data_IF_245693754701
#
_entry.id   IF_245693754701
#
_cell.length_a   1.000
_cell.length_b   1.000
_cell.length_c   1.000
_cell.angle_alpha   90.00
_cell.angle_beta   90.00
_cell.angle_gamma   90.00
#
_symmetry.space_group_name_H-M   'P 1'
#
loop_
_entity.id
_entity.type
_entity.pdbx_description
1 polymer ?
#
# COMPACT_ATOMS: atom_id res chain seq x y z
N UNK A 1 -23.20 47.10 -38.01
CA UNK A 1 -22.98 46.59 -36.64
C UNK A 1 -22.77 45.04 -36.78
N UNK A 2 -21.61 44.47 -36.62
CA UNK A 2 -20.83 44.17 -36.29
C UNK A 2 -19.25 43.66 -36.98
N UNK A 3 -18.45 43.92 -37.79
CA UNK A 3 -17.56 42.90 -38.25
C UNK A 3 -16.44 42.88 -37.33
N UNK A 4 -15.86 41.41 -37.20
CA UNK A 4 -14.96 41.22 -36.39
C UNK A 4 -13.41 41.47 -37.35
N UNK A 5 -12.43 41.61 -36.62
CA UNK A 5 -10.87 42.55 -37.76
C UNK A 5 -10.56 40.42 -37.74
N UNK A 6 -9.51 40.31 -38.68
CA UNK A 6 -8.94 39.66 -38.76
C UNK A 6 -7.46 39.72 -38.67
N UNK A 7 -6.83 38.78 -38.22
CA UNK A 7 -5.26 39.24 -37.99
C UNK A 7 -4.20 39.73 -38.77
N UNK A 8 -3.19 40.44 -38.46
CA UNK A 8 -1.81 40.95 -38.79
C UNK A 8 -1.07 41.57 -38.12
N UNK A 9 -0.31 40.82 -37.92
CA UNK A 9 1.00 41.56 -37.05
C UNK A 9 2.37 41.29 -38.32
N UNK A 10 3.29 42.47 -38.29
CA UNK A 10 4.21 42.36 -39.14
C UNK A 10 5.38 42.05 -38.27
N UNK A 11 6.67 41.40 -39.05
CA UNK A 11 7.96 41.75 -39.45
C UNK A 11 8.98 41.67 -38.03
N UNK A 12 9.69 41.13 -38.37
CA UNK A 12 11.03 40.37 -37.59
C UNK A 12 12.12 41.61 -37.97
N UNK A 13 12.74 41.77 -36.62
CA UNK A 13 14.19 42.53 -36.88
C UNK A 13 15.07 41.72 -36.36
N UNK A 14 16.43 41.48 -36.10
CA UNK A 14 17.56 40.60 -36.13
C UNK A 14 18.36 41.62 -35.72
N UNK A 15 19.21 41.40 -34.84
CA UNK A 15 20.60 41.60 -33.84
C UNK A 15 20.80 41.58 -32.54
N UNK A 16 22.02 40.68 -32.56
CA UNK A 16 22.51 40.81 -30.82
C UNK A 16 23.35 39.51 -30.84
N UNK A 17 24.29 38.67 -31.61
CA UNK A 17 25.52 37.62 -31.29
C UNK A 17 26.00 38.36 -30.07
N UNK A 18 25.15 37.59 -29.42
CA UNK A 18 26.51 37.72 -27.72
C UNK A 18 27.21 36.21 -27.61
N UNK A 19 28.09 35.89 -27.59
CA UNK A 19 28.91 34.97 -27.16
C UNK A 19 29.33 34.95 -25.72
N UNK A 20 28.75 33.91 -25.45
CA UNK A 20 28.84 33.10 -23.64
C UNK A 20 30.53 32.67 -23.80
N UNK A 21 31.10 32.84 -22.77
CA UNK A 21 32.09 32.01 -22.09
C UNK A 21 32.28 30.65 -21.97
N UNK A 22 33.67 29.92 -22.33
CA UNK A 22 32.99 28.53 -21.82
C UNK A 22 33.52 28.46 -20.94
N UNK A 23 32.15 27.09 -19.86
CA UNK A 23 32.06 27.32 -18.56
C UNK A 23 33.29 26.60 -17.75
N UNK A 24 33.78 27.10 -17.15
CA UNK A 24 34.91 27.10 -16.41
C UNK A 24 35.14 25.64 -15.53
N UNK A 25 35.49 24.58 -15.69
CA UNK A 25 35.77 22.82 -15.03
C UNK A 25 35.47 23.26 -13.63
N UNK A 26 34.77 22.39 -13.07
CA UNK A 26 34.98 22.93 -11.66
C UNK A 26 35.93 21.98 -10.92
N UNK A 27 37.55 21.85 -10.27
CA UNK A 27 38.05 20.86 -9.65
C UNK A 27 37.67 19.77 -8.99
N UNK A 28 37.95 18.65 -9.24
CA UNK A 28 37.71 17.52 -8.89
C UNK A 28 38.12 17.27 -7.00
N UNK A 29 37.15 17.42 -6.46
CA UNK A 29 36.49 17.58 -4.83
C UNK A 29 37.61 15.83 -4.37
N UNK A 30 38.26 15.74 -3.45
CA UNK A 30 38.32 14.37 -3.39
C UNK A 30 37.36 13.38 -2.62
N UNK A 31 37.11 12.55 -3.00
CA UNK A 31 35.96 11.64 -2.29
C UNK A 31 36.56 10.98 -0.86
N UNK A 32 35.77 11.41 0.13
CA UNK A 32 36.06 10.90 1.32
C UNK A 32 36.25 9.30 1.32
N UNK A 33 36.83 8.60 1.60
CA UNK A 33 37.48 7.07 1.66
C UNK A 33 36.46 6.54 2.90
N UNK A 34 35.72 5.43 1.93
CA UNK A 34 34.60 4.91 3.10
C UNK A 34 34.91 4.19 4.06
N UNK A 35 34.81 4.12 5.46
CA UNK A 35 35.30 3.58 6.34
C UNK A 35 34.86 2.17 6.18
N UNK A 36 35.36 0.97 5.97
CA UNK A 36 35.48 -0.60 6.37
C UNK A 36 34.48 -1.06 7.31
N UNK A 37 33.64 -2.02 7.09
CA UNK A 37 32.23 -2.53 7.84
C UNK A 37 32.34 -3.57 8.93
N UNK A 38 32.76 -2.80 9.78
CA UNK A 38 33.38 -4.05 10.90
C UNK A 38 32.54 -3.12 12.42
N UNK A 39 31.49 -2.78 12.73
CA UNK A 39 30.57 -3.19 14.09
C UNK A 39 28.86 -3.27 13.74
N UNK A 40 28.65 -4.83 13.19
CA UNK A 40 27.43 -5.51 13.55
C UNK A 40 27.95 -6.65 14.25
N UNK A 41 27.98 -6.51 15.57
CA UNK A 41 28.20 -7.56 16.46
C UNK A 41 27.43 -7.39 17.49
N UNK A 42 26.31 -8.28 17.85
CA UNK A 42 25.67 -8.56 18.94
C UNK A 42 23.97 -7.65 18.63
N UNK A 43 23.38 -8.40 17.99
CA UNK A 43 21.76 -8.18 17.75
C UNK A 43 21.39 -8.89 19.15
N UNK A 44 20.52 -8.24 20.15
CA UNK A 44 19.98 -9.04 20.81
C UNK A 44 18.95 -10.33 20.52
N UNK A 45 19.32 -11.64 20.70
CA UNK A 45 18.63 -12.88 20.52
C UNK A 45 17.16 -12.79 21.59
N UNK A 46 16.47 -11.70 21.59
CA UNK A 46 15.19 -11.80 21.77
C UNK A 46 14.86 -13.00 22.35
N UNK A 47 15.25 -13.72 23.32
CA UNK A 47 14.46 -15.13 24.27
C UNK A 47 12.58 -14.78 24.09
N UNK A 48 12.13 -15.67 23.43
CA UNK A 48 10.89 -15.78 22.88
C UNK A 48 10.23 -15.64 24.23
N UNK A 49 9.57 -15.01 25.09
CA UNK A 49 8.38 -14.54 25.43
C UNK A 49 7.04 -15.88 25.37
N UNK A 50 6.64 -16.57 26.41
CA UNK A 50 5.44 -17.38 26.16
C UNK A 50 4.23 -16.49 25.09
N UNK A 51 4.18 -17.37 24.11
CA UNK A 51 3.01 -16.86 23.13
C UNK A 51 1.51 -16.42 24.15
N UNK A 52 1.45 -15.07 24.09
CA UNK A 52 0.03 -15.28 24.62
C UNK A 52 -0.82 -15.49 23.56
N UNK A 53 -2.42 -15.70 23.84
CA UNK A 53 -3.61 -15.47 23.33
C UNK A 53 -3.84 -14.90 22.42
N UNK A 54 -3.54 -15.13 20.89
CA UNK A 54 -3.74 -14.33 19.62
C UNK A 54 -5.04 -13.37 19.91
N UNK A 55 -4.84 -12.33 19.67
CA UNK A 55 -5.92 -10.95 20.03
C UNK A 55 -5.27 -9.63 19.13
N UNK A 56 -6.31 -8.96 18.85
CA UNK A 56 -6.29 -7.60 17.82
C UNK A 56 -5.06 -6.92 18.61
N UNK A 57 -3.48 -6.83 18.07
CA UNK A 57 -3.05 -5.70 18.78
C UNK A 57 -3.14 -4.42 17.18
N UNK A 58 -2.91 -3.39 17.95
CA UNK A 58 -2.82 -1.91 17.06
C UNK A 58 -1.50 -1.98 17.13
N UNK A 59 -0.77 -1.35 16.25
CA UNK A 59 0.27 -0.85 15.81
C UNK A 59 0.80 0.33 15.29
N UNK A 60 1.65 1.46 15.62
CA UNK A 60 1.83 2.42 15.02
C UNK A 60 3.38 3.00 14.66
N UNK A 61 4.04 2.75 13.34
CA UNK A 61 5.72 3.25 13.59
C UNK A 61 5.68 4.38 12.96
N UNK A 62 4.35 5.20 12.54
CA UNK A 62 5.05 6.03 11.29
C UNK A 62 5.17 5.82 9.86
N UNK A 63 5.10 4.28 9.68
CA UNK A 63 5.30 4.09 7.71
C UNK A 63 4.48 5.12 7.00
N UNK A 64 5.33 5.80 6.12
CA UNK A 64 5.02 6.87 5.19
C UNK A 64 3.84 6.17 4.35
N UNK A 65 4.23 4.87 4.08
CA UNK A 65 3.77 4.26 2.40
C UNK A 65 3.03 2.84 2.88
N UNK A 66 1.76 2.73 2.14
CA UNK A 66 1.58 1.03 2.20
C UNK A 66 2.47 0.26 2.29
N UNK A 67 3.21 0.25 1.25
CA UNK A 67 4.23 -0.37 0.93
C UNK A 67 5.77 -1.10 2.07
N UNK A 68 5.73 0.36 2.36
CA UNK A 68 6.46 0.04 4.00
C UNK A 68 6.48 -0.32 5.16
N UNK A 69 4.90 -0.29 5.31
CA UNK A 69 3.82 -1.03 6.49
C UNK A 69 3.89 -2.43 5.97
N UNK A 70 3.64 -2.63 4.63
CA UNK A 70 3.51 -4.16 4.05
C UNK A 70 4.50 -4.74 4.24
N UNK A 71 5.67 -4.39 3.93
CA UNK A 71 7.19 -5.21 3.83
C UNK A 71 7.16 -5.53 5.17
N UNK A 72 7.04 -4.30 6.29
CA UNK A 72 7.22 -4.22 7.75
C UNK A 72 6.12 -5.65 8.00
N UNK A 73 5.02 -6.23 7.95
CA UNK A 73 3.88 -6.92 7.95
C UNK A 73 4.53 -8.25 7.45
N UNK A 74 5.46 -8.44 5.90
CA UNK A 74 5.59 -9.41 5.95
C UNK A 74 6.77 -9.78 6.45
N UNK A 75 7.83 -9.42 7.03
CA UNK A 75 9.10 -9.49 7.48
C UNK A 75 8.56 -10.41 9.21
N UNK A 76 7.66 -10.04 9.96
CA UNK A 76 6.90 -10.79 11.14
C UNK A 76 7.50 -12.01 11.32
N UNK A 77 8.15 -12.62 12.36
CA UNK A 77 7.99 -13.82 12.80
C UNK A 77 7.66 -14.03 14.05
N UNK A 78 6.99 -15.15 14.03
CA UNK A 78 6.47 -15.74 13.58
C UNK A 78 5.06 -14.86 12.67
N UNK A 79 4.66 -14.77 11.98
CA UNK A 79 3.48 -14.21 11.13
C UNK A 79 2.43 -14.20 11.28
N UNK A 80 1.84 -13.05 11.45
CA UNK A 80 0.05 -13.03 12.36
C UNK A 80 -0.90 -13.66 11.62
N UNK A 81 -2.21 -14.29 12.47
CA UNK A 81 -2.91 -14.74 11.49
C UNK A 81 -3.64 -14.05 10.67
N UNK A 82 -3.95 -12.51 11.25
CA UNK A 82 -4.35 -11.81 10.42
C UNK A 82 -3.90 -10.32 10.37
N UNK A 83 -3.75 -9.41 9.40
CA UNK A 83 -2.72 -8.04 9.15
C UNK A 83 -3.50 -7.40 8.43
N UNK A 84 -4.22 -6.18 9.29
CA UNK A 84 -4.57 -4.57 8.28
C UNK A 84 -3.80 -3.93 7.97
N UNK A 85 -3.56 -3.37 7.53
CA UNK A 85 -3.36 -1.65 7.07
C UNK A 85 -4.66 -1.00 7.07
N UNK A 86 -4.00 0.17 7.80
CA UNK A 86 -4.96 1.61 7.90
C UNK A 86 -4.51 2.51 7.55
N UNK A 87 -5.16 3.58 7.09
CA UNK A 87 -4.75 4.77 6.38
C UNK A 87 -5.23 5.82 7.56
N UNK A 88 -4.30 6.83 8.24
CA UNK A 88 -4.59 7.65 9.35
C UNK A 88 -4.10 8.64 8.78
N UNK A 89 -4.41 10.03 9.17
CA UNK A 89 -4.75 11.52 8.72
C UNK A 89 -3.28 12.17 9.62
N UNK A 90 -3.52 11.96 10.93
CA UNK A 90 -3.26 12.81 12.06
C UNK A 90 -2.40 11.73 13.01
N UNK A 91 -0.98 12.25 13.47
CA UNK A 91 -0.84 13.96 13.76
C UNK A 91 -0.17 14.22 12.20
N UNK A 92 0.28 13.17 11.73
CA UNK A 92 0.43 13.29 9.98
C UNK A 92 0.26 12.13 9.23
N UNK A 93 -0.10 12.39 7.89
CA UNK A 93 -0.60 11.26 7.14
C UNK A 93 0.51 10.05 7.15
N UNK A 94 -0.33 9.15 7.89
CA UNK A 94 1.09 7.56 8.06
C UNK A 94 -0.10 6.30 7.90
N UNK A 95 0.78 5.17 7.90
CA UNK A 95 -0.17 3.71 7.77
C UNK A 95 0.16 2.92 9.30
N UNK A 96 -0.91 2.97 10.18
CA UNK A 96 -1.31 2.12 11.53
C UNK A 96 -1.46 0.84 11.24
N UNK A 97 -1.44 -0.01 11.76
CA UNK A 97 -1.76 -1.86 11.07
C UNK A 97 -2.48 -2.15 12.51
N UNK A 98 -3.35 -3.63 12.13
CA UNK A 98 -3.93 -4.05 13.30
C UNK A 98 -3.30 -5.57 12.95
N UNK A 99 -3.25 -6.23 14.21
CA UNK A 99 -2.38 -7.49 14.03
C UNK A 99 -3.55 -8.62 14.73
N UNK A 100 -3.86 -10.02 14.18
CA UNK A 100 -4.57 -10.78 15.02
C UNK A 100 -3.06 -11.63 15.66
N UNK A 101 -2.49 -11.50 16.60
CA UNK A 101 -1.47 -12.12 17.52
C UNK A 101 -1.61 -12.56 18.79
N UNK A 102 -0.41 -13.57 18.85
CA UNK A 102 -0.04 -13.97 20.43
C UNK A 102 0.98 -12.35 21.17
N UNK A 103 1.71 -12.11 20.09
CA UNK A 103 2.36 -11.16 20.13
C UNK A 103 2.79 -9.55 20.46
N UNK A 104 3.24 -9.04 21.21
CA UNK A 104 2.75 -7.53 21.92
C UNK A 104 3.78 -6.77 20.72
N UNK A 105 3.99 -5.72 20.35
CA UNK A 105 4.47 -4.72 19.59
C UNK A 105 4.71 -3.32 20.17
N UNK A 106 5.82 -2.54 19.83
CA UNK A 106 5.53 -1.24 20.51
C UNK A 106 5.19 -0.24 19.30
N UNK A 107 4.64 0.97 19.97
CA UNK A 107 4.14 1.61 19.38
C UNK A 107 5.02 2.94 19.45
N UNK A 108 5.05 4.08 18.43
CA UNK A 108 5.36 5.38 18.94
C UNK A 108 4.78 5.83 19.84
N UNK A 109 4.95 6.55 20.99
CA UNK A 109 4.24 6.57 21.96
C UNK A 109 3.11 8.20 21.32
N UNK A 110 3.37 8.72 20.22
CA UNK A 110 3.00 9.79 19.87
C UNK A 110 1.77 9.24 19.11
N UNK A 111 1.95 8.03 18.55
CA UNK A 111 0.97 7.79 17.34
C UNK A 111 -0.38 6.61 18.52
N UNK A 112 -0.35 6.47 19.56
CA UNK A 112 -0.54 5.36 20.45
C UNK A 112 -2.39 5.64 20.06
N UNK A 113 -2.62 6.49 19.46
CA UNK A 113 -4.10 6.75 19.02
C UNK A 113 -4.60 6.43 17.70
N UNK A 114 -4.07 6.34 17.52
CA UNK A 114 -3.89 5.63 15.41
C UNK A 114 -3.65 4.02 16.03
N UNK A 115 -2.81 3.70 16.60
CA UNK A 115 -2.70 2.15 17.05
C UNK A 115 -3.94 1.65 17.46
N UNK A 116 -4.60 2.50 18.63
CA UNK A 116 -6.19 2.39 19.04
C UNK A 116 -7.15 1.84 18.32
N UNK A 117 -6.78 3.01 17.23
CA UNK A 117 -8.34 3.50 16.00
C UNK A 117 -8.46 1.92 15.37
N UNK A 118 -6.48 1.42 14.98
CA UNK A 118 -6.57 0.51 14.17
C UNK A 118 -6.65 -1.21 14.42
N UNK A 119 -6.68 -1.03 16.20
CA UNK A 119 -6.78 -2.09 16.70
C UNK A 119 -8.66 -2.35 17.07
N UNK A 120 -9.29 -1.36 17.15
CA UNK A 120 -11.06 -1.18 16.70
C UNK A 120 -11.18 -1.69 15.40
N UNK A 121 -10.40 -2.32 14.13
CA UNK A 121 -10.69 -3.02 13.22
C UNK A 121 -12.00 -2.16 12.61
N UNK A 122 -12.28 -1.15 12.29
CA UNK A 122 -13.46 -0.71 11.67
C UNK A 122 -13.53 -0.82 10.30
N UNK A 123 -12.52 -0.04 9.85
CA UNK A 123 -11.91 -0.30 8.47
C UNK A 123 -10.33 -0.62 8.23
N UNK A 124 -10.35 -1.39 6.77
CA UNK A 124 -8.91 -1.16 6.99
C UNK A 124 -8.51 -2.11 5.07
N UNK A 125 -7.51 -2.36 5.09
CA UNK A 125 -7.32 -3.16 3.87
C UNK A 125 -6.15 -4.71 4.28
N UNK A 126 -6.35 -5.99 4.25
CA UNK A 126 -6.29 -6.81 5.11
C UNK A 126 -4.30 -7.04 3.90
N UNK A 127 -3.88 -7.17 4.24
CA UNK A 127 -2.45 -7.72 3.59
C UNK A 127 -2.10 -9.15 3.95
N UNK A 128 -2.48 -9.99 4.84
CA UNK A 128 -2.47 -11.23 5.21
C UNK A 128 -3.39 -11.39 5.95
N UNK A 129 -3.84 -12.80 5.37
CA UNK A 129 -5.24 -13.23 6.74
C UNK A 129 -5.29 -15.14 6.11
N UNK A 130 -5.71 -16.11 6.59
CA UNK A 130 -5.76 -17.41 5.87
C UNK A 130 -6.42 -17.77 4.86
N UNK A 131 -6.04 -18.24 3.90
CA UNK A 131 -5.76 -18.72 2.65
C UNK A 131 -5.26 -18.12 1.58
N UNK A 132 -5.00 -16.36 1.71
CA UNK A 132 -4.48 -15.31 1.25
C UNK A 132 -3.16 -16.70 -0.28
N UNK A 133 -2.06 -17.44 0.26
CA UNK A 133 -1.79 -17.54 -0.41
C UNK A 133 -2.39 -18.88 -1.56
N UNK A 134 -3.71 -19.02 -1.13
CA UNK A 134 -4.33 -20.42 -2.49
C UNK A 134 -4.54 -19.38 -3.16
N UNK A 135 -5.08 -17.69 -3.66
CA UNK A 135 -5.82 -17.19 -4.31
C UNK A 135 -4.87 -16.59 -5.65
N UNK A 136 -3.96 -17.76 -6.20
CA UNK A 136 -3.53 -17.14 -6.88
C UNK A 136 -4.39 -18.02 -8.44
N UNK A 137 -3.90 -16.98 -9.74
CA UNK A 137 -4.43 -17.33 -11.14
C UNK A 137 -6.16 -16.83 -10.86
N UNK A 138 -6.93 -17.51 -12.27
CA UNK A 138 -8.18 -17.50 -12.69
C UNK A 138 -8.95 -17.93 -11.11
N UNK A 139 -10.03 -17.64 -10.62
CA UNK A 139 -10.76 -18.38 -9.33
C UNK A 139 -12.38 -18.19 -9.58
N UNK A 140 -13.22 -18.77 -9.49
CA UNK A 140 -14.85 -18.44 -9.37
C UNK A 140 -14.86 -17.67 -7.52
N UNK A 141 -15.97 -17.09 -7.89
CA UNK A 141 -16.17 -16.61 -6.23
C UNK A 141 -16.34 -17.57 -5.32
N UNK A 142 -16.63 -18.63 -5.56
CA UNK A 142 -17.16 -19.64 -4.61
C UNK A 142 -15.95 -20.69 -4.49
N UNK A 143 -14.96 -20.46 -5.03
CA UNK A 143 -13.73 -20.76 -4.96
C UNK A 143 -13.03 -19.98 -3.99
N UNK A 144 -12.73 -18.57 -4.27
CA UNK A 144 -12.17 -17.58 -3.27
C UNK A 144 -13.01 -17.93 -1.68
N UNK A 145 -13.86 -17.56 -1.45
CA UNK A 145 -15.08 -17.77 -0.13
C UNK A 145 -14.74 -19.25 0.24
N UNK A 146 -14.35 -20.28 -0.53
CA UNK A 146 -13.90 -22.03 0.35
C UNK A 146 -12.51 -21.97 0.31
N UNK A 147 -11.26 -21.02 0.09
CA UNK A 147 -10.41 -21.38 0.11
C UNK A 147 -9.78 -20.17 1.21
N UNK A 148 -10.73 -19.18 1.24
CA UNK A 148 -9.60 -18.19 1.92
C UNK A 148 -10.68 -17.64 3.54
N UNK A 149 -10.67 -16.86 4.24
CA UNK A 149 -11.13 -16.04 4.97
C UNK A 149 -12.00 -15.07 4.97
N UNK A 150 -11.98 -14.94 3.24
CA UNK A 150 -13.09 -13.57 2.71
C UNK A 150 -14.39 -14.32 3.02
N UNK A 151 -15.14 -13.58 3.57
CA UNK A 151 -16.50 -13.54 3.65
C UNK A 151 -16.96 -13.81 2.76
N UNK A 152 -17.10 -12.36 1.20
CA UNK A 152 -18.00 -11.82 0.43
C UNK A 152 -17.09 -11.37 -0.81
N UNK A 153 -17.58 -11.69 -1.87
CA UNK A 153 -17.08 -10.80 -2.80
C UNK A 153 -18.07 -10.14 -3.62
N UNK A 154 -17.84 -8.57 -3.68
CA UNK A 154 -18.62 -7.80 -4.21
C UNK A 154 -17.93 -7.18 -5.26
N UNK A 155 -19.18 -5.98 -6.58
CA UNK A 155 -18.92 -5.66 -7.52
C UNK A 155 -18.79 -3.92 -7.01
N UNK A 156 -18.00 -3.47 -7.27
CA UNK A 156 -18.12 -2.17 -7.08
C UNK A 156 -19.28 -1.19 -7.42
N UNK A 157 -20.28 -1.13 -7.01
CA UNK A 157 -21.36 -0.36 -7.25
C UNK A 157 -22.34 -1.05 -7.99
N UNK A 158 -22.46 -2.34 -7.55
CA UNK A 158 -23.40 -3.39 -8.07
C UNK A 158 -23.73 -4.43 -7.18
N UNK A 159 -23.17 -4.45 -5.89
CA UNK A 159 -23.60 -5.66 -4.37
C UNK A 159 -22.77 -6.63 -5.33
N UNK A 160 -23.56 -8.42 -4.24
CA UNK A 160 -22.95 -9.38 -4.13
C UNK A 160 -22.19 -9.73 -5.79
N UNK A 161 -21.32 -10.70 -5.65
CA UNK A 161 -21.27 -11.13 -7.18
C UNK A 161 -21.73 -12.66 -7.41
N UNK A 162 -21.44 -13.16 -8.77
CA UNK A 162 -22.37 -14.46 -8.66
C UNK A 162 -21.05 -15.04 -8.73
N UNK A 163 -21.46 -16.64 -7.62
CA UNK A 163 -20.94 -17.56 -7.23
C UNK A 163 -19.99 -18.30 -8.28
N UNK A 164 -20.17 -18.25 -9.54
CA UNK A 164 -19.70 -19.08 -11.03
C UNK A 164 -18.81 -18.25 -11.36
N UNK A 165 -18.48 -16.55 -11.30
CA UNK A 165 -18.12 -15.95 -11.67
C UNK A 165 -16.83 -15.53 -11.57
N UNK A 166 -16.09 -15.79 -12.76
CA UNK A 166 -14.35 -15.65 -12.66
C UNK A 166 -13.29 -14.09 -12.18
N UNK A 167 -13.13 -14.72 -11.37
CA UNK A 167 -12.11 -13.42 -10.49
C UNK A 167 -10.57 -14.00 -11.11
N UNK A 168 -10.08 -12.59 -12.07
CA UNK A 168 -8.74 -12.59 -12.07
C UNK A 168 -7.55 -12.05 -11.37
N UNK A 169 -7.30 -12.92 -10.09
CA UNK A 169 -6.60 -12.55 -9.04
C UNK A 169 -5.56 -11.45 -9.17
N UNK A 170 -4.75 -11.61 -10.60
CA UNK A 170 -3.30 -10.83 -9.95
C UNK A 170 -2.42 -11.47 -8.74
N UNK A 171 -2.73 -12.83 -8.37
CA UNK A 171 -2.00 -13.37 -7.06
C UNK A 171 -2.14 -12.35 -6.20
N UNK A 172 -2.70 -11.15 -6.11
CA UNK A 172 -2.73 -10.34 -5.06
C UNK A 172 -4.51 -9.51 -4.68
N UNK A 173 -4.80 -10.01 -3.65
CA UNK A 173 -5.94 -9.92 -3.12
C UNK A 173 -5.95 -9.03 -1.92
N UNK A 174 -6.40 -7.66 -1.79
CA UNK A 174 -6.31 -6.69 -0.54
C UNK A 174 -7.91 -6.47 -0.43
N UNK A 175 -8.44 -7.28 0.35
CA UNK A 175 -10.02 -7.56 0.92
C UNK A 175 -10.00 -6.04 1.83
N UNK A 176 -11.04 -5.66 1.61
CA UNK A 176 -11.09 -4.57 2.84
C UNK A 176 -11.80 -5.71 4.44
N UNK A 177 -10.65 -5.28 5.25
CA UNK A 177 -11.57 -5.37 6.46
C UNK A 177 -12.99 -4.50 7.11
N UNK A 178 -13.91 -4.90 7.27
CA UNK A 178 -15.14 -3.85 7.68
C UNK A 178 -15.45 -4.68 9.02
N UNK A 179 -15.93 -4.11 10.13
CA UNK A 179 -16.25 -4.30 10.70
C UNK A 179 -16.48 -6.06 11.29
N UNK A 180 -15.24 -6.45 11.08
CA UNK A 180 -14.90 -8.33 11.70
C UNK A 180 -14.76 -9.21 10.60
N UNK A 181 -15.30 -8.61 9.15
CA UNK A 181 -15.11 -9.26 8.05
C UNK A 181 -14.76 -8.77 6.98
N UNK A 182 -13.84 -9.98 5.85
CA UNK A 182 -13.48 -9.55 4.47
C UNK A 182 -13.69 -9.52 3.61
N UNK A 183 -13.75 -8.36 3.18
CA UNK A 183 -14.74 -8.08 2.00
C UNK A 183 -13.97 -7.82 0.86
N UNK A 184 -13.76 -9.03 -0.38
CA UNK A 184 -13.53 -8.52 -1.67
C UNK A 184 -14.20 -7.64 -2.18
N UNK A 185 -13.76 -6.31 -2.69
CA UNK A 185 -14.52 -5.23 -3.43
C UNK A 185 -13.87 -5.81 -5.23
N UNK A 186 -14.27 -5.72 -6.11
CA UNK A 186 -13.94 -6.60 -7.45
C UNK A 186 -14.50 -5.46 -8.70
N UNK A 187 -14.10 -5.09 -9.55
CA UNK A 187 -14.51 -4.50 -10.57
C UNK A 187 -14.52 -4.77 -11.71
N UNK A 188 -15.36 -4.82 -13.18
CA UNK A 188 -15.88 -5.61 -14.36
C UNK A 188 -14.33 -5.67 -15.36
N UNK A 189 -13.74 -7.29 -15.77
CA UNK A 189 -13.09 -6.87 -16.88
C UNK A 189 -13.86 -7.18 -18.17
N UNK A 190 -13.00 -7.21 -19.09
CA UNK A 190 -13.36 -8.17 -20.37
C UNK A 190 -13.56 -9.39 -20.39
N UNK A 191 -14.90 -10.21 -21.30
CA UNK A 191 -14.58 -11.31 -21.15
C UNK A 191 -15.93 -11.73 -19.87
N UNK A 192 -16.57 -11.04 -18.96
CA UNK A 192 -17.75 -11.23 -17.86
C UNK A 192 -16.85 -11.53 -16.92
N UNK A 193 -15.57 -10.97 -16.64
CA UNK A 193 -14.70 -11.53 -15.68
C UNK A 193 -14.62 -10.01 -14.60
N UNK A 194 -14.25 -10.66 -13.29
CA UNK A 194 -13.29 -9.42 -12.15
C UNK A 194 -12.68 -9.72 -12.16
N UNK A 195 -12.18 -8.31 -11.92
CA UNK A 195 -10.71 -8.23 -11.10
C UNK A 195 -10.33 -7.65 -9.64
N UNK A 196 -9.76 -7.54 -8.88
CA UNK A 196 -9.58 -6.74 -7.70
C UNK A 196 -10.02 -5.38 -7.88
N UNK A 197 -9.96 -4.84 -7.19
CA UNK A 197 -10.49 -3.21 -7.55
C UNK A 197 -8.26 -2.85 -6.95
N UNK A 198 -8.33 -3.37 -5.73
CA UNK A 198 -7.04 -3.00 -5.63
C UNK A 198 -5.84 -3.43 -6.18
N UNK A 199 -5.24 -2.70 -7.14
CA UNK A 199 -4.29 -3.32 -8.07
C UNK A 199 -2.56 -3.52 -7.32
N UNK A 200 -1.93 -4.31 -7.51
CA UNK A 200 -0.08 -4.43 -7.27
C UNK A 200 0.49 -2.79 -7.48
N UNK A 201 -0.12 -2.84 -8.79
CA UNK A 201 0.86 -1.51 -9.44
C UNK A 201 -0.45 -0.78 -9.83
N UNK A 202 -1.05 0.42 -9.01
CA UNK A 202 -2.13 1.74 -9.37
C UNK A 202 -1.73 2.25 -10.79
N UNK A 203 -2.15 2.10 -11.87
CA UNK A 203 -2.15 3.54 -12.81
C UNK A 203 -1.73 4.57 -11.90
N UNK A 204 -0.68 5.16 -12.44
CA UNK A 204 -0.19 6.61 -11.99
C UNK A 204 -1.26 7.73 -11.62
N UNK A 205 -2.19 7.90 -12.29
CA UNK A 205 -3.86 8.55 -12.44
C UNK A 205 -4.51 8.27 -10.91
N UNK A 206 -4.51 7.20 -10.14
CA UNK A 206 -5.06 7.28 -9.07
C UNK A 206 -4.22 7.25 -7.75
N UNK A 207 -2.91 7.69 -7.89
CA UNK A 207 -2.21 7.78 -6.71
C UNK A 207 -1.98 9.36 -6.18
N UNK A 208 -2.41 10.07 -6.75
CA UNK A 208 -2.32 11.42 -6.40
C UNK A 208 -3.74 12.18 -6.15
N UNK A 209 -4.74 11.58 -5.04
CA UNK A 209 -6.15 12.16 -4.40
C UNK A 209 -6.08 11.92 -2.86
#
# INVERSE_FOLDING_TARGET
>A
MTPYPTTGAPAAEAAGATRPAPPRTPATRPVPSQPSPSFYRDAPRHGSAPAGTARIVGVSLGHATLAEADHWIQALVPAPVLACTHLVSEPFPHVAISLLTAHSFSTVPELTVAAATAAAGRFGRAVRFPGVERLIGPLTVSEILQRSSIARVEILGSGPAAPDTIVETGDFVRPQFRDGELILVTTPAAGGKLVPFETRTPTPCCADH
#
